data_IF_658257887792
#
_entry.id   IF_658257887792
#
_cell.length_a   1.000
_cell.length_b   1.000
_cell.length_c   1.000
_cell.angle_alpha   90.00
_cell.angle_beta   90.00
_cell.angle_gamma   90.00
#
_symmetry.space_group_name_H-M   'P 1'
#
loop_
_entity.id
_entity.type
_entity.pdbx_description
1 polymer ?
#
# COMPACT_ATOMS: atom_id res chain seq x y z
N UNK A 1 -3.48 18.47 -11.85
CA UNK A 1 -3.04 19.02 -11.04
C UNK A 1 -3.46 18.06 -9.41
N UNK A 2 -2.83 18.08 -8.52
CA UNK A 2 -3.27 17.59 -7.50
C UNK A 2 -3.94 18.65 -6.31
N UNK A 3 -5.10 18.09 -5.74
CA UNK A 3 -5.64 19.23 -4.58
C UNK A 3 -5.32 18.20 -3.09
N UNK A 4 -5.32 18.47 -2.03
CA UNK A 4 -4.90 18.00 -0.99
C UNK A 4 -6.25 18.66 -0.07
N UNK A 5 -6.50 18.04 0.89
CA UNK A 5 -7.08 18.51 2.52
C UNK A 5 -6.71 17.49 3.52
N UNK A 6 -6.87 17.93 4.81
CA UNK A 6 -6.59 17.53 6.31
C UNK A 6 -7.53 16.62 6.53
N UNK A 7 -7.72 15.62 6.46
CA UNK A 7 -8.70 14.75 7.56
C UNK A 7 -8.40 14.33 9.00
N UNK A 8 -9.02 14.51 9.05
CA UNK A 8 -9.55 14.31 11.31
C UNK A 8 -9.92 13.12 11.98
N UNK A 9 -8.88 11.89 12.34
CA UNK A 9 -8.86 10.88 12.48
C UNK A 9 -9.70 10.92 13.96
N UNK A 10 -10.63 9.88 14.28
CA UNK A 10 -11.12 9.67 15.55
C UNK A 10 -10.58 10.09 16.99
N UNK A 11 -9.36 9.58 16.72
CA UNK A 11 -8.66 9.97 18.28
C UNK A 11 -8.04 11.56 18.00
N UNK A 12 -8.70 12.14 17.02
CA UNK A 12 -8.07 13.65 16.72
C UNK A 12 -6.34 13.92 16.49
N UNK A 13 -6.01 13.11 15.89
CA UNK A 13 -5.08 12.76 15.15
C UNK A 13 -5.16 13.53 13.25
N UNK A 14 -4.54 13.99 12.71
CA UNK A 14 -5.04 14.27 11.52
C UNK A 14 -4.20 13.77 10.57
N UNK A 15 -4.62 13.66 9.19
CA UNK A 15 -3.65 13.31 7.60
C UNK A 15 -4.17 14.21 6.91
N UNK A 16 -3.09 13.96 5.66
CA UNK A 16 -3.18 14.61 4.54
C UNK A 16 -3.70 13.39 3.33
N UNK A 17 -5.26 13.68 3.12
CA UNK A 17 -5.42 13.41 1.93
C UNK A 17 -5.09 13.84 0.56
N UNK A 18 -4.82 13.62 -0.12
CA UNK A 18 -4.48 13.85 -1.51
C UNK A 18 -5.29 13.23 -2.77
N UNK A 19 -6.25 14.29 -3.77
CA UNK A 19 -7.15 14.07 -4.69
C UNK A 19 -6.46 14.49 -6.12
N UNK A 20 -6.36 13.22 -6.68
CA UNK A 20 -6.41 13.62 -8.35
C UNK A 20 -7.05 13.21 -8.96
N UNK A 21 -7.70 14.03 -10.55
CA UNK A 21 -8.98 13.90 -11.09
C UNK A 21 -9.90 14.65 -10.70
N UNK A 22 -10.80 15.17 -11.47
CA UNK A 22 -12.42 15.79 -10.33
C UNK A 22 -13.59 15.23 -11.11
N UNK A 23 -13.19 14.00 -12.09
CA UNK A 23 -14.81 13.00 -12.36
C UNK A 23 -14.23 11.48 -12.13
N UNK A 24 -15.62 11.17 -12.43
CA UNK A 24 -15.52 9.37 -12.30
C UNK A 24 -15.40 8.85 -10.75
N UNK A 25 -15.57 7.82 -10.70
CA UNK A 25 -15.61 6.94 -9.73
C UNK A 25 -14.40 7.06 -8.80
N UNK A 26 -14.61 7.14 -7.29
CA UNK A 26 -13.38 6.66 -6.58
C UNK A 26 -12.76 5.89 -6.01
N UNK A 27 -10.95 6.35 -6.65
CA UNK A 27 -10.46 4.98 -6.49
C UNK A 27 -9.45 5.51 -5.04
N UNK A 28 -9.54 4.35 -3.90
CA UNK A 28 -8.58 5.01 -2.75
C UNK A 28 -7.22 4.38 -2.63
N UNK A 29 -6.25 4.64 -2.16
CA UNK A 29 -5.08 4.03 -2.52
C UNK A 29 -4.60 3.84 -1.40
N UNK A 30 -3.69 3.15 -0.13
CA UNK A 30 -3.42 2.56 0.58
C UNK A 30 -1.52 2.46 0.26
N UNK A 31 -0.74 2.92 0.83
CA UNK A 31 0.46 2.92 0.81
C UNK A 31 1.17 1.60 1.94
N UNK A 32 2.19 0.90 1.08
CA UNK A 32 2.94 0.07 2.26
C UNK A 32 3.98 0.59 3.35
N UNK A 33 4.40 0.08 4.39
CA UNK A 33 4.93 0.58 5.40
C UNK A 33 6.48 1.36 5.15
N UNK A 34 6.88 1.95 4.74
CA UNK A 34 8.13 2.68 4.03
C UNK A 34 8.13 3.97 2.70
N UNK A 35 6.51 4.08 2.86
CA UNK A 35 5.98 4.92 2.02
C UNK A 35 4.97 5.71 2.20
N UNK A 36 4.33 6.77 0.92
CA UNK A 36 3.81 7.73 1.66
C UNK A 36 2.46 8.08 0.68
N UNK A 37 1.32 8.59 0.80
CA UNK A 37 0.64 9.03 -0.38
C UNK A 37 0.94 9.78 -1.81
N UNK A 38 2.43 9.85 -1.88
CA UNK A 38 2.66 10.39 -3.14
C UNK A 38 3.52 8.89 -3.65
N UNK A 39 3.51 8.27 -3.15
CA UNK A 39 3.79 6.91 -4.11
C UNK A 39 3.07 6.33 -4.93
N UNK A 40 1.70 7.01 -5.05
CA UNK A 40 0.61 6.91 -5.86
C UNK A 40 0.55 7.68 -7.51
N UNK A 41 0.97 8.83 -7.52
CA UNK A 41 1.08 9.74 -8.50
C UNK A 41 1.53 9.09 -9.62
N UNK A 42 2.40 8.00 -10.59
CA UNK A 42 2.12 7.47 -11.45
C UNK A 42 1.26 7.11 -11.91
N UNK A 43 0.28 5.73 -10.96
CA UNK A 43 -0.88 5.17 -11.04
C UNK A 43 -1.92 6.61 -11.36
N UNK A 44 -1.93 7.71 -10.38
CA UNK A 44 -2.96 9.07 -10.58
C UNK A 44 -2.91 9.42 -12.11
N UNK A 45 -1.40 9.95 -12.66
CA UNK A 45 -1.17 10.10 -14.01
C UNK A 45 -1.73 9.18 -14.72
N UNK A 46 -1.85 7.91 -14.84
CA UNK A 46 -2.42 6.87 -15.91
C UNK A 46 -4.32 7.09 -15.73
N UNK A 47 -4.53 7.48 -14.42
CA UNK A 47 -6.04 7.05 -14.40
C UNK A 47 -7.00 7.95 -13.52
N UNK A 48 -6.24 9.14 -13.83
CA UNK A 48 -6.49 10.44 -13.37
C UNK A 48 -7.95 11.28 -14.07
N UNK A 49 -8.32 11.11 -15.79
CA UNK A 49 -8.55 10.64 -16.69
C UNK A 49 -9.84 9.83 -16.26
N UNK A 50 -10.47 8.86 -15.74
CA UNK A 50 -10.93 7.76 -15.47
C UNK A 50 -11.78 7.96 -13.98
N UNK A 51 -11.06 8.23 -13.15
CA UNK A 51 -11.01 7.97 -12.03
C UNK A 51 -10.43 9.12 -10.90
N UNK A 52 -11.48 9.68 -9.75
CA UNK A 52 -10.87 10.47 -8.56
C UNK A 52 -9.84 9.46 -7.85
N UNK A 53 -8.79 9.66 -8.00
CA UNK A 53 -7.75 9.15 -7.23
C UNK A 53 -6.99 9.42 -6.20
N UNK A 54 -7.37 9.00 -4.93
CA UNK A 54 -7.41 9.38 -3.73
C UNK A 54 -6.17 8.88 -2.82
N UNK A 55 -5.16 9.51 -2.11
CA UNK A 55 -4.43 8.42 -1.59
C UNK A 55 -4.45 9.10 0.14
N UNK A 56 -4.06 8.87 1.12
CA UNK A 56 -3.80 9.40 2.61
C UNK A 56 -2.61 8.75 3.05
N UNK A 57 -1.59 9.66 4.08
CA UNK A 57 -0.39 9.35 4.84
C UNK A 57 -1.04 8.30 5.98
N UNK A 58 -0.44 7.36 5.91
CA UNK A 58 -0.93 6.19 7.40
C UNK A 58 0.09 7.18 7.95
N UNK A 59 -0.52 6.59 9.23
CA UNK A 59 0.24 6.73 10.82
C UNK A 59 1.39 6.54 11.21
N UNK A 60 1.99 7.51 11.07
CA UNK A 60 3.94 7.51 11.35
C UNK A 60 4.30 7.68 9.94
N UNK A 61 3.86 8.10 8.79
CA UNK A 61 4.34 8.12 7.15
C UNK A 61 3.66 9.58 7.11
N UNK A 62 5.03 10.12 5.76
CA UNK A 62 4.67 11.22 5.31
C UNK A 62 4.45 12.56 6.10
N UNK A 63 3.92 13.10 6.35
CA UNK A 63 3.85 14.81 6.51
C UNK A 63 3.64 14.64 8.24
N UNK A 64 2.55 13.21 9.01
CA UNK A 64 2.44 12.77 9.94
C UNK A 64 3.59 11.99 10.33
N UNK A 65 4.62 11.70 10.10
CA UNK A 65 5.75 10.81 10.54
C UNK A 65 5.93 10.93 12.05
N UNK A 66 5.29 11.78 12.62
CA UNK A 66 5.75 12.57 14.56
C UNK A 66 4.44 12.16 15.20
N UNK A 67 3.63 11.73 14.38
CA UNK A 67 2.30 11.29 15.28
C UNK A 67 2.08 9.98 16.49
N UNK A 68 2.33 10.41 17.82
CA UNK A 68 2.02 9.27 18.66
C UNK A 68 0.73 8.61 18.58
N UNK A 69 0.85 7.23 19.04
CA UNK A 69 -0.39 6.31 19.05
C UNK A 69 -0.49 5.02 18.43
N UNK A 70 -1.36 4.44 18.31
CA UNK A 70 -0.78 2.90 18.17
C UNK A 70 -0.73 2.73 16.65
N UNK A 71 0.15 1.42 16.09
CA UNK A 71 0.33 1.49 14.75
C UNK A 71 -0.14 0.00 14.30
N UNK A 72 -1.14 -0.49 14.95
CA UNK A 72 -1.84 -1.84 14.87
C UNK A 72 -2.38 -1.66 13.94
N UNK A 73 -2.78 -3.11 12.99
CA UNK A 73 -3.83 -3.41 12.15
C UNK A 73 -4.81 -2.89 12.19
N UNK A 74 -5.77 -2.75 13.58
CA UNK A 74 -6.54 -1.97 13.82
C UNK A 74 -7.03 -0.70 13.34
N UNK A 75 -6.01 -0.14 14.16
CA UNK A 75 -5.56 1.08 14.21
C UNK A 75 -5.40 1.84 12.90
N UNK A 76 -4.93 0.99 11.89
CA UNK A 76 -4.63 1.46 10.76
C UNK A 76 -6.38 1.06 9.89
N UNK A 77 -7.28 0.38 10.27
CA UNK A 77 -8.35 0.18 9.29
C UNK A 77 -9.69 1.08 10.73
N UNK A 78 -9.34 1.45 11.63
CA UNK A 78 -9.94 2.33 11.94
C UNK A 78 -9.80 4.24 11.28
N UNK A 79 -8.37 4.65 11.06
CA UNK A 79 -8.06 5.72 9.94
C UNK A 79 -8.13 5.84 8.95
N UNK A 80 -8.07 4.54 7.72
CA UNK A 80 -9.05 4.00 7.03
C UNK A 80 -10.66 4.59 6.94
N UNK A 81 -11.20 3.46 7.97
CA UNK A 81 -12.98 4.67 8.23
C UNK A 81 -13.25 5.78 8.38
N UNK A 82 -12.47 6.66 8.74
CA UNK A 82 -12.38 8.30 8.83
C UNK A 82 -11.91 8.64 7.26
N UNK A 83 -10.76 8.15 6.44
CA UNK A 83 -10.57 8.54 5.31
C UNK A 83 -11.76 8.50 4.19
N UNK A 84 -12.43 7.30 3.80
CA UNK A 84 -13.95 6.84 3.45
C UNK A 84 -15.18 7.54 3.84
N UNK A 85 -14.68 7.87 4.93
CA UNK A 85 -15.71 9.14 5.05
C UNK A 85 -16.11 10.22 4.55
N UNK A 86 -14.50 10.83 4.90
CA UNK A 86 -13.93 12.15 4.43
C UNK A 86 -14.16 12.55 2.82
N UNK A 87 -14.02 11.26 2.12
CA UNK A 87 -14.70 11.19 0.45
C UNK A 87 -15.54 11.74 0.35
N UNK A 88 -16.77 11.28 1.04
CA UNK A 88 -17.98 11.84 1.11
C UNK A 88 -18.59 11.12 -0.44
N UNK A 89 -18.37 10.41 -1.53
CA UNK A 89 -18.62 9.71 -1.97
C UNK A 89 -18.63 7.77 -2.17
N UNK A 90 -19.01 6.98 -3.03
CA UNK A 90 -18.86 5.41 -2.83
C UNK A 90 -17.06 5.27 -3.04
N UNK A 91 -16.61 4.38 -2.35
CA UNK A 91 -15.36 4.03 -3.19
C UNK A 91 -15.19 2.61 -3.67
N UNK A 92 -15.33 3.15 -5.02
CA UNK A 92 -15.50 2.25 -6.02
C UNK A 92 -14.37 0.80 -5.95
N UNK A 93 -12.77 1.55 -5.74
CA UNK A 93 -11.94 0.80 -5.60
C UNK A 93 -10.80 0.81 -4.59
N UNK A 94 -10.89 -0.33 -3.82
CA UNK A 94 -9.55 0.18 -2.67
C UNK A 94 -8.26 -0.69 -2.78
N UNK A 95 -7.22 0.19 -3.41
CA UNK A 95 -6.26 -0.49 -3.84
C UNK A 95 -5.57 0.03 -2.52
N UNK A 96 -4.59 -1.49 -2.52
CA UNK A 96 -3.12 -1.44 -1.45
C UNK A 96 -1.93 -2.18 -2.04
N UNK A 97 -0.88 -1.96 -1.39
CA UNK A 97 0.17 -2.44 -1.59
C UNK A 97 1.17 -2.63 -0.16
N UNK A 98 1.66 -4.27 -0.28
CA UNK A 98 2.17 -4.12 0.90
C UNK A 98 1.80 -4.33 1.89
N UNK A 99 1.33 -3.60 3.13
CA UNK A 99 1.18 -3.17 4.83
C UNK A 99 -0.47 -2.60 4.27
N UNK A 100 0.11 -1.60 2.90
CA UNK A 100 -1.53 -1.53 2.65
C UNK A 100 -2.65 -2.30 2.00
N UNK A 101 -1.94 -3.06 1.64
CA UNK A 101 -2.52 -4.69 0.91
C UNK A 101 -3.27 -5.37 1.94
N UNK A 102 -2.47 -5.58 2.64
CA UNK A 102 -3.25 -6.04 4.32
C UNK A 102 -4.44 -4.97 4.62
N UNK A 103 -4.69 -4.07 4.66
CA UNK A 103 -5.29 -2.50 5.00
C UNK A 103 -6.68 -2.24 4.26
N UNK A 104 -6.23 -2.65 3.22
CA UNK A 104 -7.08 -3.03 1.75
C UNK A 104 -8.07 -3.75 1.89
N UNK A 105 -7.25 -5.05 2.10
CA UNK A 105 -7.98 -6.26 1.93
C UNK A 105 -9.00 -6.76 3.06
N UNK A 106 -8.54 -5.97 4.83
CA UNK A 106 -9.44 -6.41 5.83
C UNK A 106 -11.16 -5.15 5.62
N UNK A 107 -10.08 -3.80 4.79
CA UNK A 107 -10.81 -2.55 4.70
C UNK A 107 -11.91 -3.12 3.54
N UNK A 108 -11.97 -4.18 2.50
CA UNK A 108 -12.63 -4.63 1.61
C UNK A 108 -13.79 -5.03 2.06
N UNK A 109 -13.51 -6.05 3.31
CA UNK A 109 -14.52 -6.77 3.82
C UNK A 109 -15.48 -5.71 4.87
N UNK A 110 -14.69 -4.75 5.62
CA UNK A 110 -15.47 -4.05 6.87
C UNK A 110 -16.39 -3.05 6.12
N UNK A 111 -15.58 -2.26 5.29
CA UNK A 111 -16.25 -1.12 4.57
C UNK A 111 -17.15 -1.77 3.23
N UNK A 112 -18.06 -0.26 2.87
CA UNK A 112 -18.54 -0.76 1.82
C UNK A 112 -17.85 0.07 0.19
N UNK A 113 -17.04 -0.36 0.38
CA UNK A 113 -16.33 -0.40 -1.16
C UNK A 113 -16.49 -1.79 -2.09
N UNK A 114 -16.82 -1.28 -3.52
CA UNK A 114 -16.96 -1.83 -4.86
C UNK A 114 -15.71 -3.22 -4.90
N UNK A 115 -14.76 -3.03 -5.26
CA UNK A 115 -13.68 -4.14 -5.33
C UNK A 115 -12.02 -3.54 -4.68
N UNK A 116 -11.29 -4.89 -4.85
CA UNK A 116 -10.39 -4.54 -4.28
C UNK A 116 -8.93 -5.22 -4.97
N UNK A 117 -8.06 -3.96 -4.86
CA UNK A 117 -6.68 -4.75 -5.57
C UNK A 117 -5.56 -4.51 -4.20
N UNK A 118 -4.89 -5.64 -4.31
CA UNK A 118 -4.04 -6.40 -3.21
C UNK A 118 -2.81 -6.40 -4.25
N UNK A 119 -1.82 -5.29 -4.24
CA UNK A 119 -0.49 -5.65 -4.45
C UNK A 119 0.42 -6.34 -3.72
N UNK A 120 0.89 -7.15 -4.00
CA UNK A 120 1.99 -7.79 -3.02
C UNK A 120 1.91 -7.83 -1.61
N UNK A 121 0.34 -8.38 -0.86
CA UNK A 121 -0.05 -7.52 0.26
C UNK A 121 0.97 -8.59 1.21
N UNK A 122 1.11 -8.04 2.36
CA UNK A 122 1.34 -8.69 3.57
C UNK A 122 0.22 -9.21 4.36
N UNK A 123 -0.14 -10.45 4.33
CA UNK A 123 -0.88 -11.44 4.64
C UNK A 123 -0.63 -12.08 6.01
N UNK A 124 0.90 -11.74 6.38
CA UNK A 124 1.03 -11.76 8.04
C UNK A 124 2.44 -11.43 8.00
N UNK A 125 2.79 -11.11 9.17
CA UNK A 125 4.32 -10.78 9.14
C UNK A 125 5.27 -11.54 8.76
N UNK A 126 6.38 -11.29 8.03
CA UNK A 126 7.33 -11.98 7.64
C UNK A 126 8.18 -11.90 8.60
N UNK A 127 8.68 -13.26 8.56
CA UNK A 127 10.04 -13.68 9.79
C UNK A 127 10.93 -14.19 8.43
N UNK A 128 10.97 -14.25 7.40
CA UNK A 128 11.97 -14.72 6.33
C UNK A 128 12.94 -13.94 6.06
N UNK A 129 13.99 -14.76 4.97
CA UNK A 129 14.94 -13.84 4.58
C UNK A 129 15.07 -12.63 3.62
N UNK A 130 13.96 -12.39 3.33
CA UNK A 130 14.31 -11.28 2.49
C UNK A 130 13.62 -9.96 3.25
N UNK A 131 12.63 -10.06 4.55
CA UNK A 131 12.43 -9.39 5.58
C UNK A 131 13.34 -8.79 6.39
N UNK A 132 14.21 -9.83 6.59
CA UNK A 132 15.28 -9.11 7.41
C UNK A 132 16.33 -8.68 6.78
N UNK A 133 16.50 -8.83 5.14
CA UNK A 133 17.31 -7.88 4.40
C UNK A 133 16.85 -6.84 4.38
N UNK A 134 15.61 -6.79 3.82
CA UNK A 134 14.74 -5.21 3.87
C UNK A 134 14.99 -4.27 4.92
N UNK A 135 14.84 -5.04 6.09
CA UNK A 135 15.28 -4.61 7.69
C UNK A 135 16.69 -3.89 7.40
N UNK A 136 17.68 -4.76 7.05
CA UNK A 136 19.16 -4.15 7.21
C UNK A 136 19.10 -2.88 6.48
N UNK A 137 18.73 -3.23 5.18
CA UNK A 137 19.17 -2.02 4.24
C UNK A 137 18.48 -0.22 4.86
N UNK A 138 17.23 -0.22 5.23
CA UNK A 138 16.43 0.46 5.44
C UNK A 138 16.98 1.06 7.00
N UNK A 139 17.59 0.22 8.21
CA UNK A 139 18.84 0.39 9.40
C UNK A 139 20.22 1.30 8.82
N UNK A 140 20.34 0.80 7.26
CA UNK A 140 21.86 1.48 6.94
C UNK A 140 21.03 2.85 6.46
N UNK A 141 20.02 3.39 5.75
CA UNK A 141 19.36 4.00 5.15
C UNK A 141 18.97 5.46 6.50
N UNK A 142 18.29 4.64 7.40
CA UNK A 142 18.50 6.05 8.89
C UNK A 142 18.94 5.89 9.61
N UNK A 143 20.40 5.71 9.29
CA UNK A 143 22.00 5.32 10.13
C UNK A 143 22.54 7.29 9.53
N UNK A 144 21.72 7.48 8.08
CA UNK A 144 22.19 8.67 7.45
C UNK A 144 20.88 9.77 8.05
N UNK A 145 21.33 11.29 7.63
CA UNK A 145 20.34 12.35 7.96
C UNK A 145 20.51 13.14 6.86
N UNK A 146 19.12 14.03 6.77
CA UNK A 146 18.86 15.02 6.01
C UNK A 146 19.23 14.73 4.05
N UNK A 147 20.37 15.48 3.61
CA UNK A 147 20.64 15.24 2.26
C UNK A 147 21.35 13.57 2.15
N UNK A 148 21.86 13.62 3.24
CA UNK A 148 22.57 12.41 2.72
C UNK A 148 22.00 11.06 2.79
N UNK A 149 21.20 11.05 3.35
CA UNK A 149 19.72 10.01 3.19
C UNK A 149 19.36 10.06 1.95
N UNK A 150 18.82 11.40 1.95
CA UNK A 150 18.22 11.75 0.46
C UNK A 150 19.20 11.23 -0.75
N UNK A 151 20.24 11.64 -0.72
CA UNK A 151 21.21 10.68 -1.61
C UNK A 151 21.05 9.49 -2.37
N UNK A 152 21.30 9.14 -0.62
CA UNK A 152 21.68 7.64 0.10
C UNK A 152 20.54 6.67 -0.76
N UNK A 153 19.07 7.21 -0.47
CA UNK A 153 17.92 6.76 -0.88
C UNK A 153 17.75 6.88 -2.66
N UNK A 154 17.94 8.10 -3.33
CA UNK A 154 18.21 8.05 -5.01
C UNK A 154 18.85 7.45 -5.55
N UNK A 155 19.91 7.17 -4.97
CA UNK A 155 20.86 5.68 -5.04
C UNK A 155 20.62 4.69 -5.31
N UNK A 156 19.83 4.13 -3.93
CA UNK A 156 19.27 2.28 -4.16
C UNK A 156 18.29 2.56 -4.78
N UNK A 157 17.85 3.15 -5.19
CA UNK A 157 16.83 2.95 -6.31
C UNK A 157 16.60 3.79 -7.23
N UNK A 158 17.76 4.08 -8.06
CA UNK A 158 18.18 4.89 -9.45
C UNK A 158 17.72 4.27 -10.85
N UNK A 159 17.32 3.00 -10.50
CA UNK A 159 16.32 2.51 -11.72
C UNK A 159 15.19 2.67 -11.58
N UNK A 160 14.34 3.33 -10.99
CA UNK A 160 13.25 3.48 -10.41
C UNK A 160 12.64 4.95 -11.13
N UNK A 161 11.87 4.74 -11.98
CA UNK A 161 10.61 6.05 -12.30
C UNK A 161 11.14 7.23 -11.71
N UNK A 162 11.43 8.11 -12.08
CA UNK A 162 11.72 9.78 -11.53
C UNK A 162 10.50 9.89 -10.50
N UNK A 163 9.28 9.83 -10.50
CA UNK A 163 8.04 10.23 -9.80
C UNK A 163 8.10 9.30 -8.76
N UNK A 164 8.03 7.89 -8.82
CA UNK A 164 8.33 6.74 -8.03
C UNK A 164 9.51 6.84 -6.82
N UNK A 165 11.04 7.40 -7.21
CA UNK A 165 11.87 7.55 -6.64
C UNK A 165 11.71 9.09 -5.79
N UNK A 166 11.25 9.85 -6.35
CA UNK A 166 11.51 11.03 -5.22
C UNK A 166 10.44 10.76 -3.93
N UNK A 167 9.05 10.03 -4.65
CA UNK A 167 8.01 9.60 -3.61
C UNK A 167 8.71 8.58 -2.53
N UNK A 168 10.16 7.81 -2.90
CA UNK A 168 10.87 6.91 -1.80
C UNK A 168 11.19 7.96 -0.86
N UNK A 169 12.00 9.07 -1.72
CA UNK A 169 13.11 10.14 -0.73
C UNK A 169 12.21 11.00 0.19
N UNK A 170 11.17 11.56 -0.58
CA UNK A 170 10.03 12.26 0.52
C UNK A 170 9.63 11.30 1.64
N UNK A 171 8.98 10.03 1.70
CA UNK A 171 8.58 8.88 2.41
C UNK A 171 9.67 9.01 3.58
N UNK A 172 10.80 8.30 3.18
CA UNK A 172 12.13 8.62 4.07
C UNK A 172 12.73 9.21 4.57
N UNK A 173 12.45 10.56 3.90
CA UNK A 173 12.85 11.42 4.39
C UNK A 173 11.98 11.86 5.80
N UNK A 174 10.68 12.04 5.75
CA UNK A 174 10.10 12.56 6.92
C UNK A 174 9.72 11.17 7.90
N UNK A 175 10.16 9.93 7.48
CA UNK A 175 10.10 8.92 8.28
C UNK A 175 11.20 8.81 9.39
N UNK A 176 10.85 8.32 10.86
CA UNK A 176 11.57 8.11 11.87
C UNK A 176 12.22 6.51 11.88
N UNK A 177 13.00 5.82 12.09
CA UNK A 177 13.28 4.61 12.29
C UNK A 177 12.68 3.71 13.53
N UNK A 178 12.20 4.62 14.56
CA UNK A 178 11.08 4.37 15.26
C UNK A 178 10.00 4.12 14.83
N UNK A 179 9.01 4.35 13.61
CA UNK A 179 8.18 4.25 13.17
C UNK A 179 7.83 2.44 12.99
N UNK A 180 9.14 2.06 12.41
CA UNK A 180 9.23 0.60 11.59
C UNK A 180 9.03 -0.40 12.90
N UNK A 181 10.12 0.09 13.72
CA UNK A 181 10.62 -0.67 15.29
C UNK A 181 8.53 -0.77 15.87
N UNK A 182 8.03 0.73 15.93
CA UNK A 182 6.96 0.47 16.23
C UNK A 182 5.77 -0.55 15.60
N UNK A 183 5.71 -0.73 14.35
CA UNK A 183 4.68 -1.16 13.38
C UNK A 183 5.39 -3.06 13.60
N UNK A 184 6.74 -2.98 14.13
CA UNK A 184 6.67 -4.59 13.93
C UNK A 184 6.20 -4.95 15.23
N UNK A 185 6.62 -3.93 16.48
CA UNK A 185 6.70 -4.85 17.76
C UNK A 185 4.79 -4.46 18.17
N UNK A 186 4.14 -3.71 17.52
CA UNK A 186 2.53 -3.53 17.92
C UNK A 186 1.91 -4.78 17.05
N UNK A 187 2.25 -5.16 15.61
CA UNK A 187 1.81 -6.24 14.82
C UNK A 187 2.60 -7.66 15.43
N UNK A 188 2.85 -8.23 16.00
CA UNK A 188 3.48 -9.76 16.55
C UNK A 188 2.50 -10.26 15.34
N UNK A 189 3.00 -11.64 14.71
CA UNK A 189 2.62 -12.86 14.38
C UNK A 189 1.73 -13.01 14.55
N UNK A 190 1.51 -13.40 15.76
CA UNK A 190 0.72 -14.02 16.13
C UNK A 190 -0.94 -13.14 16.58
N UNK A 191 -0.40 -11.84 16.68
CA UNK A 191 -1.84 -10.71 16.45
C UNK A 191 -2.64 -10.58 15.16
N UNK A 192 -2.01 -11.18 13.89
CA UNK A 192 -2.54 -11.43 13.18
C UNK A 192 -2.20 -11.97 11.96
N UNK A 193 -2.74 -12.31 11.30
CA UNK A 193 -2.61 -13.98 9.98
C UNK A 193 -3.67 -13.50 8.99
N UNK A 194 -3.91 -13.10 8.07
CA UNK A 194 -4.73 -12.91 6.95
C UNK A 194 -5.45 -13.68 6.35
N UNK A 195 -4.43 -14.92 6.29
CA UNK A 195 -4.76 -16.30 5.39
C UNK A 195 -6.29 -16.98 5.42
N UNK A 196 -7.02 -16.78 6.18
CA UNK A 196 -8.07 -17.40 6.78
C UNK A 196 -9.10 -16.00 6.01
N UNK A 197 -9.02 -14.99 6.50
CA UNK A 197 -9.71 -13.66 5.79
C UNK A 197 -9.98 -13.66 4.00
N UNK A 198 -8.39 -14.10 3.59
CA UNK A 198 -8.39 -13.99 2.28
C UNK A 198 -9.39 -15.72 1.43
N UNK A 199 -9.98 -16.46 2.39
CA UNK A 199 -10.62 -17.38 1.70
C UNK A 199 -12.11 -17.21 1.83
N UNK A 200 -12.75 -17.15 0.60
CA UNK A 200 -13.83 -17.44 0.16
C UNK A 200 -14.41 -15.39 0.10
N UNK A 201 -13.51 -15.03 -0.84
CA UNK A 201 -13.24 -13.10 -0.54
C UNK A 201 -14.59 -13.11 -0.71
N UNK A 202 -15.15 -12.25 -0.22
CA UNK A 202 -16.83 -11.56 -0.69
C UNK A 202 -17.22 -10.24 -1.74
N UNK A 203 -16.09 -9.91 -1.73
CA UNK A 203 -16.05 -8.66 -3.45
C UNK A 203 -14.67 -9.04 -4.18
N UNK A 204 -14.88 -8.85 -5.68
CA UNK A 204 -14.20 -8.79 -6.73
C UNK A 204 -12.83 -8.20 -5.73
N UNK A 205 -11.56 -8.93 -5.92
CA UNK A 205 -10.41 -8.94 -5.90
C UNK A 205 -9.20 -9.00 -6.68
N UNK A 206 -8.56 -8.25 -6.67
CA UNK A 206 -7.36 -8.24 -7.77
C UNK A 206 -6.01 -8.76 -6.99
N UNK A 207 -5.32 -9.77 -7.05
CA UNK A 207 -4.79 -10.59 -5.95
C UNK A 207 -3.01 -9.98 -7.62
N UNK A 208 -2.21 -8.88 -7.46
CA UNK A 208 -1.34 -8.63 -8.19
C UNK A 208 -0.13 -8.76 -7.41
N UNK A 209 0.55 -9.70 -8.08
CA UNK A 209 1.75 -10.35 -7.24
C UNK A 209 3.17 -10.46 -7.76
N UNK A 210 4.04 -10.03 -7.30
CA UNK A 210 5.55 -10.13 -7.35
C UNK A 210 5.72 -11.91 -8.17
N UNK A 211 7.05 -11.93 -8.47
CA UNK A 211 7.53 -12.87 -8.45
C UNK A 211 7.68 -13.91 -6.91
N UNK A 212 7.24 -14.92 -6.84
CA UNK A 212 7.78 -15.49 -5.92
C UNK A 212 9.13 -15.23 -5.21
N UNK A 213 10.10 -15.12 -5.88
CA UNK A 213 11.53 -15.20 -5.39
C UNK A 213 11.97 -13.68 -5.03
N UNK A 214 11.03 -12.97 -5.27
CA UNK A 214 10.87 -11.15 -4.61
C UNK A 214 9.54 -10.70 -4.24
N UNK A 215 8.75 -11.41 -3.93
CA UNK A 215 7.88 -11.31 -3.00
C UNK A 215 7.63 -11.11 -1.37
N UNK A 216 7.31 -10.67 -0.85
CA UNK A 216 6.80 -10.75 0.48
C UNK A 216 6.05 -11.42 1.05
N UNK A 217 5.01 -12.10 0.07
CA UNK A 217 4.02 -13.36 0.39
C UNK A 217 5.28 -14.65 0.58
N UNK A 218 5.10 -15.75 1.54
CA UNK A 218 5.14 -16.70 1.78
C UNK A 218 4.85 -17.58 0.36
N UNK A 219 5.99 -18.25 0.12
CA UNK A 219 5.61 -19.10 -0.96
C UNK A 219 4.29 -20.13 -0.96
N UNK A 220 4.19 -20.56 0.02
CA UNK A 220 3.44 -21.34 0.56
C UNK A 220 1.36 -20.29 0.44
N UNK A 221 2.05 -19.37 1.07
CA UNK A 221 0.65 -18.26 0.83
C UNK A 221 0.19 -17.78 -0.79
N UNK A 222 0.97 -18.29 -1.90
CA UNK A 222 0.25 -18.02 -3.31
C UNK A 222 -0.34 -18.76 -3.25
N UNK A 223 0.16 -20.37 -3.38
CA UNK A 223 -0.89 -21.66 -3.25
C UNK A 223 -2.68 -21.48 -2.76
N UNK A 224 -2.36 -20.96 -1.33
CA UNK A 224 -3.66 -20.33 -0.84
C UNK A 224 -4.54 -19.44 -1.60
N UNK A 225 -3.55 -18.17 -2.11
CA UNK A 225 -4.69 -17.19 -2.82
C UNK A 225 -4.72 -17.56 -4.07
N UNK A 226 -3.90 -18.58 -4.94
CA UNK A 226 -4.75 -19.40 -5.91
C UNK A 226 -5.22 -20.04 -5.71
N UNK A 227 -5.51 -20.47 -4.80
CA UNK A 227 -7.10 -21.63 -4.17
C UNK A 227 -8.42 -21.10 -3.67
N UNK A 228 -7.80 -19.60 -3.40
CA UNK A 228 -9.43 -19.23 -2.93
C UNK A 228 -9.26 -18.20 -4.17
N UNK A 229 -8.60 -17.68 -5.26
CA UNK A 229 -9.20 -17.17 -5.90
C UNK A 229 -10.51 -17.76 -6.97
N UNK A 230 -11.78 -17.55 -6.08
CA UNK A 230 -12.61 -18.26 -6.38
C UNK A 230 -13.67 -17.03 -7.70
N UNK A 231 -14.70 -17.48 -8.07
CA UNK A 231 -15.42 -16.57 -9.49
C UNK A 231 -15.36 -15.04 -9.21
N UNK A 232 -15.03 -14.39 -8.28
CA UNK A 232 -14.46 -13.22 -8.00
C UNK A 232 -13.44 -12.76 -7.44
N UNK A 233 -12.30 -13.30 -7.52
CA UNK A 233 -10.96 -13.19 -7.21
C UNK A 233 -10.10 -13.50 -8.26
N UNK A 234 -9.02 -12.72 -8.80
CA UNK A 234 -8.43 -12.37 -10.15
C UNK A 234 -7.05 -12.62 -9.15
N UNK A 235 -5.96 -13.43 -9.59
CA UNK A 235 -4.66 -13.72 -9.14
C UNK A 235 -4.06 -13.64 -10.22
N UNK A 236 -2.63 -12.56 -10.11
CA UNK A 236 -1.73 -12.58 -11.14
C UNK A 236 -0.29 -12.47 -11.23
N UNK A 237 0.92 -13.26 -11.34
CA UNK A 237 1.60 -13.20 -10.63
C UNK A 237 2.59 -12.66 -11.62
N UNK A 238 3.21 -11.69 -11.72
CA UNK A 238 4.55 -10.71 -12.84
C UNK A 238 5.70 -11.54 -12.63
N UNK A 239 5.62 -12.57 -13.04
CA UNK A 239 7.10 -13.06 -13.22
C UNK A 239 8.46 -12.63 -13.18
N UNK A 240 9.50 -12.68 -12.36
CA UNK A 240 10.40 -11.56 -12.40
C UNK A 240 10.12 -10.08 -11.92
N UNK A 241 9.15 -9.86 -11.40
CA UNK A 241 8.76 -8.51 -11.06
C UNK A 241 9.08 -8.67 -9.63
N UNK A 242 9.57 -7.50 -9.14
CA UNK A 242 9.84 -7.18 -7.49
C UNK A 242 8.65 -7.38 -6.52
N UNK A 243 8.75 -7.14 -5.20
CA UNK A 243 7.67 -6.24 -4.45
C UNK A 243 6.78 -5.37 -4.77
N UNK A 244 7.61 -4.65 -5.21
CA UNK A 244 6.97 -2.97 -5.88
C UNK A 244 6.78 -2.99 -7.25
N UNK A 245 5.96 -4.29 -7.89
CA UNK A 245 5.92 -4.12 -8.82
C UNK A 245 4.83 -3.21 -9.84
N UNK A 246 3.66 -2.35 -9.07
CA UNK A 246 3.37 -0.72 -9.59
C UNK A 246 4.21 -0.07 -9.37
N UNK A 247 5.56 -0.11 -9.58
CA UNK A 247 7.08 1.16 -9.98
C UNK A 247 7.85 0.40 -10.57
N UNK A 248 8.16 -1.00 -10.63
CA UNK A 248 8.89 -1.96 -11.52
C UNK A 248 9.13 -2.07 -12.74
N UNK A 249 7.15 -2.30 -12.39
CA UNK A 249 6.56 -3.62 -13.89
C UNK A 249 5.50 -2.70 -13.99
N UNK A 250 5.98 -1.46 -13.97
CA UNK A 250 4.40 -0.43 -14.01
C UNK A 250 3.67 -0.93 -15.53
N UNK A 251 4.28 -1.35 -16.14
CA UNK A 251 3.23 -1.71 -17.99
C UNK A 251 2.32 -2.89 -17.79
N UNK A 252 3.26 -3.52 -16.86
CA UNK A 252 2.81 -5.06 -17.06
C UNK A 252 1.24 -4.68 -15.90
N UNK A 253 1.75 -4.17 -14.73
CA UNK A 253 0.61 -3.83 -13.61
C UNK A 253 -0.53 -3.48 -13.95
N UNK A 254 -0.02 -2.26 -14.65
CA UNK A 254 -1.27 -1.11 -15.56
C UNK A 254 -2.26 -2.52 -16.64
N UNK A 255 -1.40 -2.78 -17.46
CA UNK A 255 -2.10 -4.15 -18.37
C UNK A 255 -3.27 -5.08 -17.19
N UNK A 256 -2.74 -5.61 -16.25
CA UNK A 256 -3.28 -6.46 -15.52
C UNK A 256 -4.46 -5.85 -14.64
N UNK A 257 -4.25 -4.66 -14.08
CA UNK A 257 -5.35 -3.54 -13.42
C UNK A 257 -6.48 -3.28 -15.07
N UNK A 258 -6.18 -3.03 -15.76
CA UNK A 258 -6.95 -2.64 -16.89
C UNK A 258 -8.49 -3.85 -16.71
N UNK A 259 -7.32 -5.07 -17.22
CA UNK A 259 -8.89 -5.98 -17.22
C UNK A 259 -8.97 -6.15 -16.19
N UNK A 260 -8.61 -6.21 -15.12
CA UNK A 260 -9.34 -6.24 -13.97
C UNK A 260 -10.67 -5.43 -13.60
N UNK A 261 -10.48 -4.44 -14.14
CA UNK A 261 -11.32 -2.92 -14.03
C UNK A 261 -12.20 -3.36 -14.77
N UNK A 262 -12.04 -3.28 -16.25
CA UNK A 262 -12.96 -3.68 -17.19
C UNK A 262 -14.05 -5.29 -17.03
N UNK A 263 -13.83 -6.21 -16.45
CA UNK A 263 -14.45 -7.13 -16.07
C UNK A 263 -15.70 -7.30 -15.42
N UNK A 264 -16.19 -6.09 -14.94
CA UNK A 264 -17.28 -6.54 -14.28
C UNK A 264 -18.46 -5.20 -15.07
#
# INVERSE_FOLDING_TARGET
>A
MSSHTVVRLDDGAETTLELWGDHGPAMLCVHGMTSSRKSWARVAQKYSDRFQIFAYDQRGHGERATIDGPMTLHRALQDLSCVIEAIAMPVNVLMGHSWGGAVALIGGQRFDVGRVVAIDPMLRQGTDRWYAKFLSELEALFALEGEARDAAVRDAYADWNVLDRESKVYALHAMRASTLEKLRDENPPETWDLREEIANYPKPVLFAMADPAQSIVAQGDFELIERTAGERSTCCILTGASHSLQRTDFDRFVRVLDDFLAAT
#
